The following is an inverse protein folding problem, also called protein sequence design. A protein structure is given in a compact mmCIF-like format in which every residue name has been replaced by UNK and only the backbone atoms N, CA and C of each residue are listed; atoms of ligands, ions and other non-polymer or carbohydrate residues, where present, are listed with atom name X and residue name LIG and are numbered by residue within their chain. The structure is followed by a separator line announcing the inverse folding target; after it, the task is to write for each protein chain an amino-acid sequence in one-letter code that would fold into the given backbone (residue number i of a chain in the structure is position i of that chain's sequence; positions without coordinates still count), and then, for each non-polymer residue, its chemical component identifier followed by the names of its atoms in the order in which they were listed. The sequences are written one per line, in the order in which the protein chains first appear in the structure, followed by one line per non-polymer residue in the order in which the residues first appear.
data_IF_747131994198
#
_entry.id   IF_747131994198
#
_cell.length_a   1.000
_cell.length_b   1.000
_cell.length_c   1.000
_cell.angle_alpha   90.00
_cell.angle_beta   90.00
_cell.angle_gamma   90.00
#
_symmetry.space_group_name_H-M   'P 1'
#
loop_
_entity.id
_entity.type
_entity.pdbx_description
1 polymer ?
#
# COMPACT_ATOMS: atom_id res chain seq x y z
N UNK A 1 36.63 32.28 -48.45
CA UNK A 1 35.25 31.85 -48.26
C UNK A 1 36.21 31.28 -47.15
N UNK A 2 35.31 31.75 -45.69
CA UNK A 2 35.29 30.87 -44.23
C UNK A 2 34.42 30.27 -44.15
N UNK A 3 34.51 28.81 -43.57
CA UNK A 3 33.57 27.79 -43.84
C UNK A 3 33.40 27.83 -41.99
N UNK A 4 32.25 28.46 -41.36
CA UNK A 4 32.13 28.57 -40.54
C UNK A 4 31.80 26.65 -39.96
N UNK A 5 32.14 26.28 -39.20
CA UNK A 5 31.83 24.55 -38.56
C UNK A 5 30.66 24.97 -37.66
N UNK A 6 29.30 24.26 -37.53
CA UNK A 6 28.70 24.93 -36.56
C UNK A 6 29.10 22.88 -35.95
N UNK A 7 29.51 23.31 -34.80
CA UNK A 7 29.28 22.07 -33.48
C UNK A 7 27.65 21.86 -32.76
N UNK A 8 27.24 21.02 -33.38
CA UNK A 8 26.04 20.51 -32.74
C UNK A 8 26.63 19.62 -31.52
N UNK A 9 25.60 20.26 -30.21
CA UNK A 9 26.25 19.87 -29.14
C UNK A 9 24.80 18.56 -28.89
N UNK A 10 25.06 17.65 -29.21
CA UNK A 10 24.04 16.19 -28.49
C UNK A 10 24.29 16.56 -27.04
N UNK A 11 23.02 16.46 -26.70
CA UNK A 11 22.92 16.01 -24.84
C UNK A 11 22.12 14.76 -25.41
N UNK A 12 23.20 13.95 -24.50
CA UNK A 12 22.78 12.57 -24.55
C UNK A 12 22.13 13.24 -22.61
N UNK A 13 21.37 12.73 -22.37
CA UNK A 13 20.40 12.33 -21.32
C UNK A 13 20.48 11.12 -20.68
N UNK A 14 21.64 10.92 -20.09
CA UNK A 14 21.48 9.40 -19.23
C UNK A 14 20.91 9.21 -18.58
N UNK A 15 19.27 8.22 -19.10
CA UNK A 15 18.88 7.18 -18.26
C UNK A 15 19.43 6.95 -17.33
N UNK A 16 19.35 7.13 -16.08
CA UNK A 16 20.15 6.33 -15.04
C UNK A 16 19.11 5.27 -15.31
N UNK A 17 19.20 3.78 -15.26
CA UNK A 17 18.93 2.65 -14.85
C UNK A 17 19.52 2.46 -13.31
N UNK A 18 18.32 2.37 -12.75
CA UNK A 18 18.19 1.77 -10.82
C UNK A 18 19.39 0.63 -11.12
N UNK A 19 20.53 0.73 -11.21
CA UNK A 19 21.24 -0.46 -11.11
C UNK A 19 21.19 -1.52 -10.26
N UNK A 20 21.28 -2.73 -10.37
CA UNK A 20 21.00 -4.24 -9.76
C UNK A 20 21.43 -3.88 -8.17
N UNK A 21 22.62 -2.82 -8.44
CA UNK A 21 23.37 -2.80 -6.65
C UNK A 21 22.53 -1.66 -5.90
N UNK A 22 21.55 -1.12 -6.57
CA UNK A 22 20.76 -0.25 -5.75
C UNK A 22 19.76 -1.22 -4.76
N UNK A 23 19.53 -2.36 -5.38
CA UNK A 23 18.26 -2.96 -4.73
C UNK A 23 18.63 -4.16 -3.56
N UNK A 24 20.26 -4.03 -4.00
CA UNK A 24 21.10 -5.00 -2.71
C UNK A 24 21.00 -4.36 -0.99
N UNK A 25 20.84 -2.85 -1.40
CA UNK A 25 21.11 -1.64 -0.40
C UNK A 25 19.68 -1.48 0.42
N UNK A 26 18.54 -2.31 -0.27
CA UNK A 26 17.26 -1.59 -0.15
C UNK A 26 16.71 -1.74 1.71
N UNK A 27 16.34 -0.94 1.92
CA UNK A 27 15.60 -0.88 3.59
C UNK A 27 13.97 -0.50 2.81
N UNK A 28 13.38 -1.47 3.74
CA UNK A 28 11.71 -1.83 3.87
C UNK A 28 10.93 -1.62 5.25
N UNK A 29 10.07 -1.39 5.47
CA UNK A 29 9.03 -1.70 6.54
C UNK A 29 7.89 -2.81 5.83
N UNK A 30 7.39 -3.83 6.95
CA UNK A 30 6.90 -4.76 6.59
C UNK A 30 5.65 -4.78 7.34
N UNK A 31 4.59 -5.59 7.27
CA UNK A 31 3.25 -5.69 8.15
C UNK A 31 3.17 -7.09 7.71
N UNK A 32 3.24 -7.95 8.77
CA UNK A 32 2.97 -9.71 8.64
C UNK A 32 1.83 -9.50 9.64
N UNK A 33 0.48 -10.52 8.57
CA UNK A 33 -0.25 -10.51 9.32
C UNK A 33 -0.36 -12.30 10.36
N UNK A 34 0.46 -13.14 9.81
CA UNK A 34 0.49 -14.43 10.35
C UNK A 34 1.70 -14.15 11.52
N UNK A 35 1.83 -13.48 11.75
CA UNK A 35 2.85 -13.55 13.26
C UNK A 35 2.55 -12.29 13.86
N UNK A 36 1.49 -11.21 13.36
CA UNK A 36 1.13 -10.08 13.82
C UNK A 36 2.12 -9.13 14.06
N UNK A 37 2.91 -8.62 13.16
CA UNK A 37 4.29 -8.16 13.32
C UNK A 37 4.21 -7.13 12.41
N UNK A 38 4.98 -5.89 12.81
CA UNK A 38 5.87 -4.94 12.50
C UNK A 38 7.62 -5.07 12.33
N UNK A 39 8.03 -5.34 10.83
CA UNK A 39 9.46 -5.10 10.60
C UNK A 39 9.93 -4.37 10.30
N UNK A 40 11.35 -4.06 9.99
CA UNK A 40 12.33 -3.32 9.23
C UNK A 40 13.08 -4.40 8.83
N UNK A 41 13.82 -4.16 7.09
CA UNK A 41 14.50 -5.05 6.72
C UNK A 41 15.19 -3.88 6.00
N UNK A 42 16.58 -4.06 6.32
CA UNK A 42 17.78 -3.52 5.52
C UNK A 42 18.72 -4.63 5.06
N UNK A 43 18.68 -4.74 4.05
CA UNK A 43 19.84 -5.75 3.04
C UNK A 43 21.06 -5.10 2.97
N UNK A 44 21.34 -4.17 3.12
CA UNK A 44 22.35 -3.22 2.98
C UNK A 44 23.08 -3.50 4.87
N UNK A 45 22.65 -3.46 5.46
CA UNK A 45 22.95 -3.29 6.99
C UNK A 45 22.29 -3.99 7.66
N UNK A 46 22.10 -5.46 7.97
CA UNK A 46 21.35 -6.29 8.18
C UNK A 46 21.23 -6.28 9.96
N UNK A 47 22.31 -5.63 11.00
CA UNK A 47 22.41 -5.66 11.93
C UNK A 47 20.81 -4.13 12.52
N UNK A 48 20.77 -3.46 11.42
CA UNK A 48 19.77 -2.89 11.55
C UNK A 48 18.21 -3.26 11.19
N UNK A 49 18.38 -4.29 11.62
CA UNK A 49 16.92 -5.40 10.83
C UNK A 49 16.44 -5.69 12.40
N UNK A 50 14.90 -5.22 12.89
CA UNK A 50 14.19 -5.26 13.86
C UNK A 50 12.71 -6.29 13.39
N UNK A 51 12.25 -6.71 14.28
CA UNK A 51 10.95 -7.31 14.53
C UNK A 51 10.19 -7.08 15.47
N UNK A 52 8.80 -6.41 15.77
CA UNK A 52 8.21 -6.40 16.46
C UNK A 52 6.73 -6.85 16.78
N UNK A 53 6.10 -7.38 17.74
CA UNK A 53 5.15 -7.57 17.81
C UNK A 53 4.27 -6.81 18.10
N UNK A 54 3.05 -6.78 17.11
CA UNK A 54 2.24 -5.66 17.11
C UNK A 54 0.38 -5.66 16.85
N UNK A 55 -0.61 -5.38 17.56
CA UNK A 55 -1.87 -5.59 17.32
C UNK A 55 -2.21 -5.86 16.52
N UNK A 56 -3.19 -7.15 16.31
CA UNK A 56 -4.14 -7.48 14.93
C UNK A 56 -4.76 -6.13 14.08
N UNK A 57 -4.33 -6.10 13.11
CA UNK A 57 -5.13 -4.53 12.01
C UNK A 57 -4.12 -4.53 10.53
N UNK A 58 -4.27 -3.86 9.98
CA UNK A 58 -4.01 -3.90 8.58
C UNK A 58 -3.07 -2.77 8.11
N UNK A 59 -2.60 -1.85 7.55
CA UNK A 59 -2.09 -0.75 6.26
C UNK A 59 -0.37 -0.91 7.04
N UNK A 60 0.22 0.26 6.18
CA UNK A 60 1.12 0.72 6.85
C UNK A 60 1.32 2.32 5.97
N UNK A 61 1.86 3.29 6.58
CA UNK A 61 1.94 4.97 6.13
C UNK A 61 3.00 5.15 6.84
N UNK A 62 3.42 5.98 6.26
CA UNK A 62 5.04 7.15 6.70
C UNK A 62 4.20 8.17 6.85
N UNK A 63 4.05 8.56 8.61
CA UNK A 63 3.33 9.91 8.49
C UNK A 63 4.23 10.72 9.56
N UNK A 64 5.13 10.92 8.74
CA UNK A 64 6.53 12.10 9.56
C UNK A 64 7.06 11.60 10.67
N UNK A 65 7.74 12.47 11.03
CA UNK A 65 8.54 12.63 12.68
C UNK A 65 9.44 11.38 12.62
N UNK A 66 9.88 10.50 11.61
CA UNK A 66 10.04 9.02 11.67
C UNK A 66 9.45 8.05 12.11
N UNK A 67 8.07 8.48 11.58
CA UNK A 67 7.19 7.69 12.17
C UNK A 67 6.45 6.92 11.19
N UNK A 68 6.50 5.44 11.77
CA UNK A 68 4.92 4.87 10.80
C UNK A 68 3.98 4.25 11.24
N UNK A 69 2.78 4.64 10.76
CA UNK A 69 0.99 4.42 11.07
C UNK A 69 0.75 2.83 11.26
N UNK A 70 0.26 2.04 11.69
CA UNK A 70 -0.34 0.79 11.77
C UNK A 70 -1.76 1.09 12.29
N UNK A 71 -2.56 0.40 11.46
CA UNK A 71 -4.36 0.08 11.79
C UNK A 71 -4.39 -0.99 12.53
N UNK A 72 -5.25 -1.09 13.85
CA UNK A 72 -5.07 -1.66 14.57
C UNK A 72 -6.77 -1.75 14.79
N UNK A 73 -7.36 -2.78 15.34
CA UNK A 73 -8.28 -3.35 15.76
C UNK A 73 -9.50 -2.40 16.47
N UNK A 74 -8.75 -1.50 16.94
CA UNK A 74 -9.56 -0.05 17.66
C UNK A 74 -9.11 1.09 17.48
N UNK A 75 -8.50 1.18 16.01
CA UNK A 75 -7.93 2.95 15.73
C UNK A 75 -6.81 2.45 15.25
N UNK A 76 -5.25 3.37 15.57
CA UNK A 76 -4.11 3.02 15.34
C UNK A 76 -2.71 3.28 16.19
N UNK A 77 -1.79 3.04 15.54
CA UNK A 77 -0.50 3.24 17.20
C UNK A 77 0.63 3.74 15.54
N UNK A 78 1.23 4.79 16.18
CA UNK A 78 2.20 5.33 15.19
C UNK A 78 3.89 4.61 16.26
N UNK A 79 4.65 3.87 15.66
CA UNK A 79 5.49 3.16 15.83
C UNK A 79 6.92 4.16 15.08
N UNK A 80 8.09 4.12 16.07
CA UNK A 80 9.09 4.61 15.51
C UNK A 80 10.40 3.51 14.57
N UNK A 81 9.93 4.66 13.01
CA UNK A 81 10.96 3.19 12.18
C UNK A 81 12.19 2.88 12.86
N UNK A 82 13.03 3.78 13.45
CA UNK A 82 14.18 3.14 13.95
C UNK A 82 14.42 1.84 14.94
N UNK A 83 13.06 1.82 15.41
CA UNK A 83 13.06 0.68 16.54
C UNK A 83 11.75 -0.12 16.64
N UNK A 84 10.62 0.25 15.88
CA UNK A 84 9.23 -0.40 15.89
C UNK A 84 8.68 -0.33 17.40
N UNK A 85 8.74 0.74 18.19
CA UNK A 85 8.55 0.75 19.54
C UNK A 85 7.28 2.13 19.30
N UNK A 86 6.11 1.06 20.16
CA UNK A 86 5.33 2.53 20.12
C UNK A 86 5.60 3.87 20.46
N UNK A 87 5.11 4.58 19.72
CA UNK A 87 5.21 6.18 20.17
C UNK A 87 4.04 6.92 20.43
N UNK A 88 2.63 6.56 19.99
CA UNK A 88 1.40 6.90 20.22
C UNK A 88 0.25 6.34 19.54
N UNK A 89 -0.63 6.14 20.12
CA UNK A 89 -2.02 5.06 20.00
C UNK A 89 -3.13 6.33 19.82
N UNK A 90 -3.96 5.69 18.92
CA UNK A 90 -5.61 6.57 19.20
C UNK A 90 -6.29 5.31 18.98
N UNK A 91 -6.90 5.21 20.57
CA UNK A 91 -7.95 4.16 20.63
C UNK A 91 -9.51 4.60 20.71
N UNK A 92 -10.25 3.27 20.88
CA UNK A 92 -11.90 3.86 21.42
C UNK A 92 -12.78 3.54 19.83
N UNK A 93 -12.49 2.81 19.22
CA UNK A 93 -12.63 3.03 17.66
C UNK A 93 -12.77 1.24 17.73
N UNK A 94 -13.56 0.33 18.68
CA UNK A 94 -13.58 -1.07 18.32
C UNK A 94 -13.72 -1.30 16.74
N UNK A 95 -13.40 -2.48 16.20
CA UNK A 95 -13.59 -2.95 15.40
C UNK A 95 -13.16 -2.20 13.85
N UNK A 96 -12.12 -1.54 13.89
CA UNK A 96 -11.60 -0.40 13.14
C UNK A 96 -10.62 -1.56 12.51
N UNK A 97 -11.15 -1.33 11.04
CA UNK A 97 -10.44 -2.52 9.81
C UNK A 97 -9.40 -1.97 9.16
N UNK A 98 -9.66 -0.43 9.07
CA UNK A 98 -7.89 0.30 8.29
C UNK A 98 -8.14 1.42 9.29
N UNK A 99 -6.63 2.26 8.94
CA UNK A 99 -6.41 3.38 9.16
C UNK A 99 -5.74 4.11 8.40
N UNK A 100 -5.81 5.75 7.92
CA UNK A 100 -4.72 6.55 7.23
C UNK A 100 -4.74 7.83 7.53
N UNK A 101 -3.65 8.34 7.63
CA UNK A 101 -3.51 10.12 7.40
C UNK A 101 -4.11 10.62 6.65
N UNK A 102 -4.70 11.08 6.05
CA UNK A 102 -5.09 12.13 4.84
C UNK A 102 -4.27 13.22 4.79
N UNK A 103 -4.45 14.06 3.54
CA UNK A 103 -3.43 15.05 3.08
C UNK A 103 -3.64 16.30 4.24
N UNK A 104 -5.06 16.65 4.98
CA UNK A 104 -5.17 17.33 5.83
C UNK A 104 -4.70 16.88 7.35
N UNK A 105 -3.97 16.53 7.20
CA UNK A 105 -3.28 15.35 8.35
C UNK A 105 -4.03 15.37 9.33
N UNK A 106 -5.34 15.17 9.17
CA UNK A 106 -6.40 14.36 9.96
C UNK A 106 -6.37 12.43 9.50
N UNK A 107 -6.47 11.59 10.13
CA UNK A 107 -6.76 10.28 10.72
C UNK A 107 -7.97 9.88 9.76
N UNK A 108 -8.29 8.98 8.41
CA UNK A 108 -9.78 8.30 8.08
C UNK A 108 -9.34 6.90 9.01
N UNK A 109 -10.52 7.19 9.57
CA UNK A 109 -10.79 4.91 10.76
C UNK A 109 -12.12 4.31 9.42
N UNK A 110 -11.83 3.30 9.13
CA UNK A 110 -13.07 2.53 8.71
C UNK A 110 -13.37 1.25 9.55
N UNK A 111 -14.40 1.35 9.65
CA UNK A 111 -15.43 0.38 10.41
C UNK A 111 -16.97 -0.15 9.91
N UNK A 112 -17.23 -1.38 10.35
CA UNK A 112 -18.52 -1.81 9.53
C UNK A 112 -19.76 -1.27 10.65
N UNK A 113 -20.37 -1.24 10.07
CA UNK A 113 -21.64 -0.69 10.93
C UNK A 113 -21.72 0.42 11.86
N UNK A 114 -20.56 1.36 11.69
CA UNK A 114 -20.77 2.44 12.78
C UNK A 114 -21.53 3.36 12.96
N UNK A 115 -21.85 4.21 14.19
CA UNK A 115 -22.00 5.36 14.14
C UNK A 115 -23.71 4.89 13.71
N UNK A 116 -24.14 4.26 14.14
CA UNK A 116 -26.18 3.15 14.03
C UNK A 116 -26.30 3.42 12.00
N UNK A 117 -25.11 3.00 11.38
CA UNK A 117 -25.37 3.51 10.03
C UNK A 117 -25.04 1.95 9.45
N UNK A 118 -25.93 1.11 8.68
CA UNK A 118 -25.45 0.07 8.17
C UNK A 118 -24.45 0.15 7.14
N UNK A 119 -23.67 -1.13 6.78
CA UNK A 119 -22.23 -0.97 6.08
C UNK A 119 -20.93 -0.31 6.40
N UNK A 120 -20.13 -0.12 5.34
CA UNK A 120 -19.06 0.82 5.72
C UNK A 120 -18.87 2.23 5.89
N UNK A 121 -18.30 2.35 7.34
CA UNK A 121 -18.29 3.77 7.78
C UNK A 121 -17.12 4.25 8.00
N UNK A 122 -16.97 5.66 6.86
CA UNK A 122 -15.35 6.46 7.34
C UNK A 122 -15.73 7.31 8.75
N UNK A 123 -15.19 7.65 9.52
CA UNK A 123 -14.85 8.53 10.70
C UNK A 123 -13.63 9.01 10.22
N UNK A 124 -14.01 10.57 9.92
CA UNK A 124 -12.27 11.45 10.08
C UNK A 124 -12.29 11.33 11.67
N UNK A 125 -10.83 11.91 12.05
CA UNK A 125 -10.40 12.15 13.14
C UNK A 125 -9.44 13.04 13.11
N UNK A 126 -9.54 14.19 13.96
CA UNK A 126 -8.25 15.47 14.24
C UNK A 126 -7.19 14.53 15.28
N UNK A 127 -5.85 15.61 15.51
CA UNK A 127 -4.67 14.90 15.78
C UNK A 127 -5.12 14.88 17.03
N UNK A 128 -6.29 15.52 17.85
CA UNK A 128 -6.40 15.55 19.71
C UNK A 128 -6.93 14.01 19.66
N UNK A 129 -8.11 13.64 18.31
CA UNK A 129 -8.68 12.32 18.40
C UNK A 129 -9.84 12.16 18.63
N UNK A 130 -10.71 13.89 18.16
CA UNK A 130 -11.84 14.32 18.06
C UNK A 130 -12.74 14.02 16.48
N UNK A 131 -13.72 13.30 16.52
CA UNK A 131 -14.32 13.33 15.32
C UNK A 131 -14.81 14.62 14.93
N UNK A 132 -13.95 14.86 13.48
CA UNK A 132 -14.52 16.03 12.42
C UNK A 132 -15.37 15.70 11.56
N UNK A 133 -15.54 14.34 10.98
CA UNK A 133 -17.03 13.64 10.17
C UNK A 133 -17.02 12.42 10.03
N UNK A 134 -18.30 12.50 9.48
CA UNK A 134 -18.31 10.38 9.78
C UNK A 134 -18.92 10.12 7.99
N UNK A 135 -18.44 9.50 7.38
CA UNK A 135 -18.79 9.16 5.99
C UNK A 135 -19.75 7.63 6.11
N UNK A 136 -20.54 7.45 5.44
CA UNK A 136 -21.31 6.10 5.17
C UNK A 136 -21.21 5.77 3.74
N UNK A 137 -21.09 4.70 2.99
CA UNK A 137 -21.23 4.04 2.37
C UNK A 137 -22.28 2.93 2.46
N UNK A 138 -23.57 2.51 2.06
CA UNK A 138 -24.94 1.64 2.56
C UNK A 138 -24.52 0.34 1.07
N UNK A 139 -24.86 -0.94 1.74
CA UNK A 139 -25.13 -2.00 0.57
C UNK A 139 -23.81 -2.71 0.86
N UNK A 140 -22.52 -2.16 1.50
CA UNK A 140 -21.68 -3.15 1.26
C UNK A 140 -20.84 -3.27 2.91
N UNK A 141 -21.07 -5.10 2.84
CA UNK A 141 -20.37 -5.44 4.03
C UNK A 141 -19.58 -5.72 5.34
N UNK A 142 -18.54 -5.25 3.95
CA UNK A 142 -16.83 -5.33 4.26
C UNK A 142 -15.85 -4.72 4.07
N UNK A 143 -14.54 -4.10 4.11
CA UNK A 143 -13.75 -3.39 4.23
C UNK A 143 -12.09 -4.05 4.50
N UNK A 144 -11.34 -3.92 3.78
CA UNK A 144 -9.96 -3.68 3.49
C UNK A 144 -8.90 -2.72 3.92
N UNK A 145 -8.53 -2.17 2.63
CA UNK A 145 -7.63 -0.28 2.56
C UNK A 145 -8.42 0.13 1.94
N UNK A 146 -8.24 1.35 2.43
CA UNK A 146 -8.38 2.65 2.04
C UNK A 146 -7.63 3.74 1.57
N UNK A 147 -7.59 4.73 0.01
CA UNK A 147 -6.86 5.54 -0.24
C UNK A 147 -7.32 7.04 -0.54
N UNK A 148 -7.01 7.99 -0.44
CA UNK A 148 -7.79 8.72 -0.88
C UNK A 148 -7.34 9.30 -2.32
N UNK A 149 -7.74 9.62 -3.17
CA UNK A 149 -7.65 10.00 -4.75
C UNK A 149 -6.96 11.66 -4.82
N UNK A 150 -6.11 11.93 -5.91
CA UNK A 150 -5.73 12.85 -5.93
C UNK A 150 -7.38 14.05 -5.83
N UNK A 151 -8.31 13.61 -6.28
CA UNK A 151 -9.53 14.42 -6.35
C UNK A 151 -10.37 14.10 -4.92
N UNK A 152 -10.10 13.85 -3.95
CA UNK A 152 -10.17 14.29 -2.04
C UNK A 152 -11.23 12.94 -2.49
N UNK A 153 -11.90 11.95 -3.10
CA UNK A 153 -12.62 11.09 -2.59
C UNK A 153 -11.53 10.06 -2.09
N UNK A 154 -12.40 8.55 -1.88
CA UNK A 154 -11.89 7.88 -1.45
C UNK A 154 -11.66 6.28 -2.36
N UNK A 155 -11.19 5.75 -2.41
CA UNK A 155 -10.87 4.21 -2.96
C UNK A 155 -10.88 3.57 -1.58
N UNK A 156 -11.85 2.48 -1.65
CA UNK A 156 -12.24 0.98 -1.23
C UNK A 156 -12.40 -0.05 -1.14
N UNK A 157 -11.26 -1.19 -1.19
CA UNK A 157 -11.73 -2.32 -1.15
C UNK A 157 -12.39 -2.79 -0.75
N UNK A 158 -13.25 -3.66 -1.03
CA UNK A 158 -14.37 -4.48 -0.55
C UNK A 158 -14.35 -6.32 -0.95
N UNK A 159 -14.51 -7.26 -0.66
CA UNK A 159 -14.65 -8.73 -0.95
C UNK A 159 -13.95 -8.50 -2.72
N UNK A 160 -14.99 -8.71 -3.24
CA UNK A 160 -14.10 -9.07 -5.17
C UNK A 160 -14.67 -7.26 -5.81
N UNK A 161 -14.92 -6.37 -5.12
CA UNK A 161 -15.09 -4.90 -5.75
C UNK A 161 -14.58 -3.98 -4.78
N UNK A 162 -13.50 -2.99 -5.71
CA UNK A 162 -13.04 -1.60 -5.54
C UNK A 162 -14.35 -0.77 -5.40
N UNK A 163 -14.78 0.24 -4.59
CA UNK A 163 -15.27 1.21 -4.95
C UNK A 163 -14.77 2.71 -4.87
N UNK A 164 -15.27 3.56 -5.36
CA UNK A 164 -14.93 4.95 -5.07
C UNK A 164 -15.81 5.39 -3.97
N UNK A 165 -15.98 6.09 -3.26
CA UNK A 165 -17.01 6.90 -2.44
C UNK A 165 -16.45 8.43 -2.70
N UNK A 166 -17.69 8.94 -2.78
CA UNK A 166 -17.54 10.63 -2.47
C UNK A 166 -18.10 11.19 -1.06
N UNK A 167 -17.34 12.45 -1.05
CA UNK A 167 -17.55 12.77 0.71
C UNK A 167 -18.86 13.13 1.07
N UNK A 168 -19.63 12.45 0.36
CA UNK A 168 -21.03 13.10 0.72
C UNK A 168 -22.21 12.34 0.82
N UNK A 169 -21.22 10.50 0.93
CA UNK A 169 -21.67 8.84 0.27
C UNK A 169 -22.01 8.63 -0.38
N UNK A 170 -21.88 8.89 -1.45
CA UNK A 170 -22.21 8.55 -2.81
C UNK A 170 -20.87 7.85 -3.38
N UNK A 171 -21.45 6.44 -3.91
CA UNK A 171 -20.75 5.62 -4.79
C UNK A 171 -20.75 5.83 -6.11
N UNK A 172 -19.55 6.37 -6.08
CA UNK A 172 -19.62 7.44 -7.83
C UNK A 172 -18.14 6.66 -8.62
N UNK A 173 -17.78 5.23 -8.33
CA UNK A 173 -17.52 4.68 -9.51
C UNK A 173 -17.17 3.17 -9.06
N UNK A 174 -17.28 2.40 -9.17
CA UNK A 174 -17.40 0.53 -8.78
C UNK A 174 -16.36 -0.33 -10.12
N UNK A 175 -15.31 -1.14 -9.44
CA UNK A 175 -15.10 -1.74 -10.76
C UNK A 175 -14.82 -3.60 -9.97
N UNK A 176 -14.97 -4.44 -10.21
CA UNK A 176 -14.78 -6.17 -9.56
C UNK A 176 -13.86 -6.58 -10.56
N UNK A 177 -13.19 -6.89 -9.53
CA UNK A 177 -11.67 -7.63 -10.15
C UNK A 177 -11.99 -9.31 -10.49
N UNK A 178 -11.07 -9.66 -11.11
CA UNK A 178 -10.77 -10.82 -11.68
C UNK A 178 -10.15 -11.86 -11.18
N UNK A 179 -10.05 -12.59 -11.35
CA UNK A 179 -9.00 -14.30 -11.35
C UNK A 179 -9.17 -15.36 -10.88
N UNK A 180 -8.29 -16.14 -9.92
CA UNK A 180 -8.99 -17.49 -9.55
C UNK A 180 -10.56 -17.51 -8.50
N UNK A 181 -11.02 -18.80 -8.31
CA UNK A 181 -12.43 -18.57 -7.27
C UNK A 181 -12.39 -17.46 -6.06
N UNK A 182 -13.11 -16.60 -6.02
CA UNK A 182 -13.18 -15.63 -4.98
C UNK A 182 -12.22 -14.52 -4.67
N UNK A 183 -11.54 -13.85 -5.78
CA UNK A 183 -10.81 -13.35 -5.90
C UNK A 183 -10.60 -11.72 -4.40
N UNK A 184 -9.97 -11.43 -4.15
CA UNK A 184 -10.05 -10.58 -2.70
C UNK A 184 -9.02 -9.41 -3.00
N UNK A 185 -9.76 -8.09 -3.36
CA UNK A 185 -9.41 -6.85 -3.41
C UNK A 185 -9.04 -6.48 -2.45
N UNK A 186 -7.51 -6.56 -2.66
CA UNK A 186 -6.51 -5.93 -1.08
C UNK A 186 -6.34 -4.35 -1.06
N UNK A 187 -5.70 -3.73 -1.97
CA UNK A 187 -5.36 -2.20 -1.69
C UNK A 187 -5.76 -1.56 -3.25
N UNK A 188 -6.06 -0.40 -3.82
CA UNK A 188 -6.66 0.23 -4.42
C UNK A 188 -5.86 1.59 -4.34
N UNK A 189 -5.20 2.05 -5.52
CA UNK A 189 -4.71 3.39 -6.57
C UNK A 189 -4.95 3.82 -7.19
N UNK A 190 -5.54 5.17 -7.55
CA UNK A 190 -6.13 6.28 -8.18
C UNK A 190 -4.78 6.77 -9.02
N UNK A 191 -5.01 7.09 -10.44
CA UNK A 191 -3.85 7.35 -11.00
C UNK A 191 -4.72 8.98 -11.88
N UNK A 192 -4.05 9.90 -11.94
CA UNK A 192 -4.50 11.03 -12.49
C UNK A 192 -5.07 10.57 -13.99
N UNK A 193 -4.58 9.49 -14.71
CA UNK A 193 -5.25 9.51 -16.09
C UNK A 193 -6.62 8.81 -15.76
N UNK A 194 -6.72 8.30 -14.56
CA UNK A 194 -8.43 7.75 -14.68
C UNK A 194 -8.27 6.30 -14.12
N UNK A 195 -7.14 6.06 -14.28
CA UNK A 195 -6.57 4.14 -14.10
C UNK A 195 -6.67 4.14 -12.46
N UNK A 196 -6.96 3.27 -12.11
CA UNK A 196 -7.26 2.71 -11.08
C UNK A 196 -6.37 1.03 -11.00
N UNK A 197 -5.22 0.80 -10.16
CA UNK A 197 -3.91 -0.01 -9.72
C UNK A 197 -4.82 -0.66 -8.96
N UNK A 198 -4.75 -1.62 -8.51
CA UNK A 198 -5.45 -3.07 -7.82
C UNK A 198 -5.11 -3.80 -7.73
N UNK A 199 -4.56 -4.21 -6.07
CA UNK A 199 -3.62 -6.14 -5.81
C UNK A 199 -4.75 -6.63 -5.66
N UNK A 200 -4.95 -7.73 -6.54
CA UNK A 200 -5.86 -8.68 -6.22
C UNK A 200 -6.65 -9.55 -5.39
N UNK A 201 -5.70 -9.75 -4.26
CA UNK A 201 -5.72 -10.70 -3.65
C UNK A 201 -5.46 -12.42 -3.85
N UNK A 202 -6.10 -12.70 -3.83
CA UNK A 202 -6.27 -14.61 -4.00
C UNK A 202 -6.32 -14.71 -5.80
N UNK A 203 -6.65 -13.21 -6.84
CA UNK A 203 -6.55 -13.30 -7.62
C UNK A 203 -5.42 -13.24 -8.67
N UNK A 204 -4.09 -13.15 -7.40
CA UNK A 204 -2.89 -13.79 -7.76
C UNK A 204 -2.10 -12.80 -8.64
N UNK A 205 -3.01 -11.60 -8.88
CA UNK A 205 -2.35 -10.31 -9.68
C UNK A 205 -2.57 -9.11 -9.27
N UNK A 206 -1.99 -8.43 -10.12
CA UNK A 206 -1.78 -7.02 -10.57
C UNK A 206 -3.14 -6.29 -11.22
N UNK A 207 -3.98 -6.21 -11.29
CA UNK A 207 -5.26 -5.30 -11.84
C UNK A 207 -5.15 -3.96 -12.46
N UNK A 208 -5.28 -3.70 -13.60
CA UNK A 208 -5.50 -2.14 -14.08
C UNK A 208 -6.54 -2.06 -14.73
N UNK A 209 -7.71 -1.06 -14.26
CA UNK A 209 -9.09 -0.72 -14.69
C UNK A 209 -8.89 0.56 -15.10
N UNK A 210 -9.79 1.10 -15.96
CA UNK A 210 -9.80 2.49 -16.68
C UNK A 210 -11.52 3.14 -15.77
N UNK A 211 -11.42 4.61 -15.94
CA UNK A 211 -12.28 5.24 -15.45
C UNK A 211 -14.18 4.67 -15.83
N UNK A 212 -14.07 3.66 -16.66
CA UNK A 212 -15.28 3.18 -17.23
C UNK A 212 -15.18 1.44 -16.86
N UNK A 213 -14.43 1.29 -15.50
CA UNK A 213 -14.50 -0.13 -14.89
C UNK A 213 -14.07 -1.09 -15.47
N UNK A 214 -13.35 -0.80 -16.92
CA UNK A 214 -12.86 -2.33 -17.63
C UNK A 214 -11.30 -2.17 -17.29
N UNK A 215 -11.35 -3.57 -17.00
CA UNK A 215 -9.76 -4.11 -16.60
C UNK A 215 -9.25 -4.12 -17.89
N UNK A 216 -8.07 -3.29 -17.72
CA UNK A 216 -7.04 -2.83 -19.33
C UNK A 216 -5.96 -3.80 -19.25
N UNK A 217 -5.59 -4.12 -18.19
CA UNK A 217 -4.16 -5.20 -17.82
C UNK A 217 -4.48 -5.55 -16.29
N UNK A 218 -3.76 -6.74 -16.87
CA UNK A 218 -3.56 -8.04 -15.58
C UNK A 218 -1.56 -8.36 -15.94
N UNK A 219 -1.51 -9.16 -14.49
CA UNK A 219 -0.38 -9.66 -14.74
C UNK A 219 0.51 -10.17 -13.92
N UNK A 220 0.92 -10.99 -13.65
CA UNK A 220 1.30 -11.71 -12.16
C UNK A 220 2.79 -12.16 -12.41
N UNK A 221 3.39 -12.64 -11.40
CA UNK A 221 5.06 -13.49 -10.90
C UNK A 221 4.72 -14.87 -11.89
N UNK A 222 5.89 -15.26 -12.46
CA UNK A 222 6.46 -16.61 -12.96
C UNK A 222 5.27 -17.80 -11.55
N UNK A 223 5.26 -19.04 -11.88
CA UNK A 223 4.95 -19.58 -11.46
C UNK A 223 5.57 -20.35 -10.18
N UNK A 224 6.56 -20.36 -10.37
CA UNK A 224 7.99 -20.71 -8.97
C UNK A 224 7.95 -19.83 -7.97
N UNK A 225 7.45 -18.50 -8.21
CA UNK A 225 7.43 -17.71 -7.20
C UNK A 225 5.91 -17.94 -6.25
N UNK A 226 4.97 -18.73 -7.10
CA UNK A 226 3.92 -18.78 -6.23
C UNK A 226 3.33 -17.75 -5.47
N UNK A 227 2.66 -17.22 -7.03
CA UNK A 227 1.73 -16.37 -6.97
C UNK A 227 0.49 -16.88 -5.52
N UNK A 228 0.00 -16.18 -4.77
CA UNK A 228 -1.11 -16.63 -4.19
C UNK A 228 -1.66 -15.78 -3.69
N UNK A 229 -1.78 -14.32 -2.84
CA UNK A 229 -2.70 -13.69 -2.41
C UNK A 229 -1.69 -12.28 -2.59
N UNK A 230 -1.64 -11.51 -3.71
CA UNK A 230 -1.44 -10.62 -3.77
C UNK A 230 -2.09 -8.85 -2.59
N UNK A 231 -1.55 -8.71 -1.82
CA UNK A 231 -2.27 -7.67 -0.93
C UNK A 231 -1.38 -6.58 -0.98
N UNK A 232 -0.36 -6.10 -0.20
CA UNK A 232 -0.77 -3.87 -0.13
C UNK A 232 0.50 -4.05 -0.77
N UNK A 233 0.03 -2.92 -1.42
CA UNK A 233 1.54 -2.41 -3.38
C UNK A 233 2.08 -0.95 -2.70
N UNK A 234 3.03 -0.84 -3.03
CA UNK A 234 4.08 0.57 -3.32
C UNK A 234 4.39 1.00 -4.95
N UNK A 235 3.52 2.10 -5.57
CA UNK A 235 4.28 2.25 -6.74
C UNK A 235 5.55 2.57 -6.32
N UNK A 236 6.50 2.68 -6.70
CA UNK A 236 8.10 3.36 -6.89
C UNK A 236 8.31 4.49 -8.08
N UNK A 237 9.27 5.34 -7.38
CA UNK A 237 9.54 6.54 -8.27
C UNK A 237 9.47 6.49 -9.66
N UNK A 238 10.21 4.74 -9.88
CA UNK A 238 10.67 4.48 -11.49
C UNK A 238 9.77 3.94 -12.25
N UNK A 239 8.24 3.88 -11.64
CA UNK A 239 6.95 3.44 -11.86
C UNK A 239 6.84 1.35 -11.71
N UNK A 240 7.96 1.40 -11.16
CA UNK A 240 8.16 -0.18 -10.49
C UNK A 240 7.00 -0.28 -9.57
N UNK A 241 6.12 -1.39 -9.46
CA UNK A 241 4.90 -1.48 -8.39
C UNK A 241 5.58 -2.84 -7.50
N UNK A 242 5.89 -2.57 -6.58
CA UNK A 242 6.35 -3.75 -5.71
C UNK A 242 4.64 -4.43 -4.81
N UNK A 243 4.89 -5.53 -4.77
CA UNK A 243 3.40 -6.04 -3.88
C UNK A 243 4.06 -7.16 -2.73
N UNK A 244 3.30 -7.36 -1.61
CA UNK A 244 3.29 -8.58 -1.22
C UNK A 244 2.59 -9.47 -1.16
N UNK A 245 3.09 -10.57 -1.68
CA UNK A 245 2.19 -11.98 -2.23
C UNK A 245 2.10 -12.89 -0.42
N UNK A 246 1.25 -12.57 -0.10
CA UNK A 246 0.66 -13.36 1.29
C UNK A 246 0.19 -14.85 0.93
N UNK A 247 1.21 -15.64 1.84
CA UNK A 247 1.22 -16.98 1.62
C UNK A 247 -0.13 -17.71 2.43
N UNK A 248 -1.15 -17.62 3.07
CA UNK A 248 -1.63 -18.08 4.21
C UNK A 248 -2.05 -17.13 5.43
N UNK A 249 -2.89 -17.53 6.16
CA UNK A 249 -3.40 -17.40 7.84
C UNK A 249 -2.43 -18.00 8.42
N UNK A 250 -1.75 -17.76 9.83
CA UNK A 250 -1.64 -17.69 11.07
C UNK A 250 0.53 -18.52 10.49
N UNK A 251 1.10 -18.45 11.31
CA UNK A 251 2.48 -18.20 11.50
C UNK A 251 3.72 -19.04 10.68
N UNK A 252 3.06 -20.35 10.03
CA UNK A 252 4.19 -20.99 9.52
C UNK A 252 3.89 -21.06 7.79
N UNK A 253 3.58 -19.63 7.04
CA UNK A 253 3.24 -19.85 6.37
C UNK A 253 4.49 -19.09 5.32
N UNK A 254 5.66 -18.97 5.74
CA UNK A 254 7.09 -18.25 5.21
C UNK A 254 7.68 -18.88 4.53
N UNK A 255 7.61 -20.68 4.01
CA UNK A 255 7.92 -21.39 3.17
C UNK A 255 7.15 -21.49 1.93
N UNK A 256 6.00 -21.40 2.00
CA UNK A 256 5.18 -21.34 0.41
C UNK A 256 5.34 -20.96 -0.71
N UNK A 257 6.47 -19.29 -0.67
CA UNK A 257 6.07 -18.91 -1.72
C UNK A 257 7.27 -18.27 -1.58
N UNK A 258 7.39 -16.56 -2.88
CA UNK A 258 8.14 -15.29 -2.52
C UNK A 258 7.72 -14.37 -2.02
N UNK A 259 7.86 -13.82 -0.79
CA UNK A 259 7.09 -12.83 0.09
C UNK A 259 6.59 -11.23 -0.81
N UNK A 260 7.98 -10.83 -1.78
CA UNK A 260 7.67 -9.45 -2.21
C UNK A 260 8.21 -10.05 -3.45
N UNK A 261 7.45 -8.68 -4.35
CA UNK A 261 7.33 -9.17 -6.03
C UNK A 261 7.73 -7.70 -6.73
N UNK A 262 8.88 -7.26 -7.08
CA UNK A 262 8.53 -6.36 -7.79
C UNK A 262 8.49 -6.01 -9.58
N UNK A 263 7.55 -5.48 -10.24
CA UNK A 263 7.43 -5.75 -11.43
C UNK A 263 7.58 -4.08 -12.24
N UNK A 264 8.34 -4.41 -13.28
CA UNK A 264 7.84 -3.32 -14.15
C UNK A 264 6.95 -2.78 -14.63
N UNK A 265 6.32 -1.66 -14.76
CA UNK A 265 5.54 -1.01 -15.65
C UNK A 265 4.56 -1.73 -16.84
N UNK A 266 5.72 -2.39 -17.27
CA UNK A 266 5.05 -3.72 -18.79
C UNK A 266 4.87 -4.49 -17.64
N UNK A 267 4.97 -5.15 -16.47
CA UNK A 267 4.41 -6.12 -15.78
C UNK A 267 5.05 -7.51 -15.39
N UNK A 268 6.36 -7.49 -16.10
CA UNK A 268 7.85 -8.34 -16.00
C UNK A 268 8.17 -8.15 -14.59
N UNK A 269 8.37 -9.08 -14.28
CA UNK A 269 9.36 -9.13 -12.58
C UNK A 269 10.41 -8.92 -12.96
N UNK A 270 10.62 -7.96 -12.33
CA UNK A 270 12.19 -7.53 -12.20
C UNK A 270 13.09 -7.17 -11.10
N UNK A 271 12.34 -7.78 -9.83
CA UNK A 271 13.39 -8.39 -8.67
C UNK A 271 11.83 -8.98 -7.88
N UNK A 272 12.94 -9.55 -6.53
CA UNK A 272 11.82 -10.27 -5.90
C UNK A 272 12.39 -10.49 -4.11
N UNK A 273 11.91 -10.67 -3.47
CA UNK A 273 12.56 -10.96 -2.49
C UNK A 273 11.61 -12.48 -1.33
N UNK A 274 12.64 -13.40 -1.17
CA UNK A 274 12.15 -14.55 -0.35
C UNK A 274 12.63 -14.15 1.21
N UNK A 275 12.16 -14.06 2.10
CA UNK A 275 12.24 -14.11 3.29
C UNK A 275 12.28 -15.57 4.43
N UNK A 276 13.18 -14.97 5.36
CA UNK A 276 13.94 -16.15 6.39
C UNK A 276 12.39 -16.41 7.04
N UNK A 277 11.55 -17.51 7.16
CA UNK A 277 10.58 -18.59 7.83
C UNK A 277 10.41 -18.39 9.13
N UNK A 278 11.75 -18.44 9.69
CA UNK A 278 12.09 -18.03 11.11
C UNK A 278 11.10 -16.48 11.29
N UNK A 279 11.59 -15.36 10.81
CA UNK A 279 11.33 -14.17 11.04
C UNK A 279 9.62 -14.11 10.41
N UNK A 280 9.48 -14.55 9.30
CA UNK A 280 8.32 -14.07 8.43
C UNK A 280 7.44 -14.96 8.20
N UNK A 281 5.93 -15.02 8.02
CA UNK A 281 4.69 -15.87 7.61
C UNK A 281 4.32 -15.06 6.41
N UNK A 282 3.45 -13.94 6.64
CA UNK A 282 2.18 -13.71 5.67
C UNK A 282 2.33 -12.44 5.66
N UNK A 283 3.32 -11.50 4.65
CA UNK A 283 3.43 -10.09 4.56
C UNK A 283 2.13 -9.33 3.89
N UNK A 284 1.46 -8.63 4.42
CA UNK A 284 -0.15 -7.75 4.11
C UNK A 284 0.43 -6.45 3.46
N UNK A 285 1.49 -5.61 4.20
CA UNK A 285 1.41 -4.39 3.57
C UNK A 285 3.33 -4.09 3.69
N UNK A 286 3.58 -3.51 2.43
CA UNK A 286 5.28 -3.07 2.41
C UNK A 286 5.61 -1.58 2.27
N UNK A 287 6.41 -0.72 2.92
CA UNK A 287 6.86 0.22 2.45
C UNK A 287 8.16 0.20 1.99
N UNK A 288 8.70 0.54 0.90
CA UNK A 288 10.15 0.70 0.20
C UNK A 288 10.84 2.17 0.68
N UNK A 289 11.57 2.12 1.49
CA UNK A 289 11.89 3.64 2.43
C UNK A 289 13.22 4.19 1.10
N UNK A 290 13.50 3.61 -0.22
CA UNK A 290 14.02 3.98 -0.74
C UNK A 290 14.45 5.35 -1.38
N UNK A 291 14.77 6.15 -1.01
CA UNK A 291 14.48 7.80 -1.79
C UNK A 291 13.57 8.52 -0.84
N UNK A 292 12.87 7.94 0.21
CA UNK A 292 11.91 8.66 0.54
C UNK A 292 12.35 9.33 1.82
N UNK A 293 11.81 10.48 2.67
CA UNK A 293 11.74 11.43 3.54
C UNK A 293 11.27 11.32 4.85
N UNK A 294 11.65 10.29 5.59
CA UNK A 294 10.87 9.62 6.67
C UNK A 294 10.27 10.56 8.00
N UNK A 295 10.75 11.69 7.93
CA UNK A 295 10.24 12.92 8.24
C UNK A 295 8.78 13.69 8.19
N UNK A 296 8.42 13.05 6.71
CA UNK A 296 7.17 13.36 6.38
C UNK A 296 6.35 12.93 6.07
N UNK A 297 4.80 13.27 6.38
CA UNK A 297 3.80 12.52 5.97
C UNK A 297 4.06 11.90 4.98
N UNK A 298 3.90 10.89 3.99
CA UNK A 298 4.07 10.79 2.64
C UNK A 298 2.27 9.60 2.08
N UNK A 299 1.73 10.46 1.05
CA UNK A 299 0.38 10.08 0.66
C UNK A 299 0.97 9.54 -0.73
N UNK A 300 0.34 8.80 -1.58
CA UNK A 300 -0.12 8.67 -3.00
C UNK A 300 -0.36 10.18 -3.60
N UNK A 301 0.30 10.44 -4.97
CA UNK A 301 0.35 11.48 -5.53
C UNK A 301 -0.46 11.07 -7.13
N UNK A 302 -0.61 11.80 -8.01
CA UNK A 302 -1.19 11.84 -9.31
C UNK A 302 -0.69 10.54 -9.95
N UNK A 303 0.25 10.12 -9.96
CA UNK A 303 0.80 8.65 -10.24
C UNK A 303 1.29 7.75 -9.53
N UNK A 304 0.20 8.03 -8.40
CA UNK A 304 0.09 6.63 -7.07
C UNK A 304 1.72 6.70 -6.25
N UNK A 305 2.24 6.91 -6.74
CA UNK A 305 3.82 7.35 -6.00
C UNK A 305 3.63 7.82 -4.81
N UNK A 306 4.03 7.43 -3.83
CA UNK A 306 4.52 7.78 -2.11
C UNK A 306 5.04 9.80 -2.40
N UNK A 307 4.75 10.77 -2.16
CA UNK A 307 5.50 11.64 -2.17
C UNK A 307 4.96 12.74 -0.49
N UNK A 308 5.98 13.36 -0.36
CA UNK A 308 6.06 14.36 1.08
C UNK A 308 4.52 15.45 1.06
N UNK A 309 3.78 15.33 1.30
CA UNK A 309 3.12 16.43 2.21
C UNK A 309 3.61 17.51 2.71
N UNK A 310 3.70 18.49 2.84
CA UNK A 310 4.14 19.84 3.06
C UNK A 310 3.24 20.10 4.16
#
# INVERSE_FOLDING_TARGET
MKIITFLLTIFILSVQSATCQDREMRRFLLRDEGKSQLSLVDLGNPENNWHQPVPKGRDLQLVGEDLVLIGTENGFEERSIKTGKLVNQVTGFPGTIAARRLKNKNTILVGLNWREKEGITLVEINKSGDIVTSINYPGNDYARLIRETPKGTFLITSNQLVIEGSREGEIIWKAQIGGKENPHAWQAIRLADGKTIVSGGYGGSIQVFNDKSTLVKAFCGPEEERGNFYSGLQILKNGNIVVTNWQGHGPNQGKLGTQLLEFSPQGELVWSWKQDPEYFSSLQGVIILDGLDTSKLHVENEAGVLTPVD
#
